data_IF_397755038547
#
_entry.id   IF_397755038547
#
_cell.length_a   1.000
_cell.length_b   1.000
_cell.length_c   1.000
_cell.angle_alpha   90.00
_cell.angle_beta   90.00
_cell.angle_gamma   90.00
#
_symmetry.space_group_name_H-M   'P 1'
#
loop_
_entity.id
_entity.type
_entity.pdbx_description
1 polymer ?
#
# COMPACT_ATOMS: atom_id res chain seq x y z
N UNK A 1 4.55 -10.96 -30.83
CA UNK A 1 5.34 -11.98 -29.78
C UNK A 1 5.27 -11.20 -28.50
N UNK A 2 4.98 -11.70 -27.52
CA UNK A 2 4.75 -11.73 -25.98
C UNK A 2 6.32 -11.92 -24.98
N UNK A 3 7.51 -11.08 -25.50
CA UNK A 3 8.52 -10.98 -24.54
C UNK A 3 8.38 -11.98 -23.27
N UNK A 4 8.95 -13.18 -23.34
CA UNK A 4 9.41 -13.46 -21.94
C UNK A 4 9.62 -12.75 -20.98
N UNK A 5 10.24 -11.48 -21.10
CA UNK A 5 10.57 -10.91 -20.43
C UNK A 5 10.08 -9.92 -19.71
N UNK A 6 8.63 -9.96 -20.03
CA UNK A 6 7.42 -8.65 -19.51
C UNK A 6 7.02 -9.05 -18.57
N UNK A 7 6.92 -10.20 -18.17
CA UNK A 7 6.14 -10.35 -16.89
C UNK A 7 7.46 -10.00 -15.15
N UNK A 8 8.26 -11.21 -15.63
CA UNK A 8 9.12 -10.63 -14.61
C UNK A 8 9.73 -9.11 -14.51
N UNK A 9 9.76 -8.30 -15.86
CA UNK A 9 10.22 -7.14 -15.39
C UNK A 9 9.42 -6.30 -14.79
N UNK A 10 8.15 -6.62 -15.36
CA UNK A 10 6.72 -5.67 -14.72
C UNK A 10 6.58 -6.05 -13.16
N UNK A 11 6.74 -7.34 -12.46
CA UNK A 11 6.86 -7.74 -11.03
C UNK A 11 7.86 -6.66 -10.36
N UNK A 12 9.42 -6.97 -10.99
CA UNK A 12 10.59 -6.58 -10.16
C UNK A 12 10.48 -4.40 -10.38
N UNK A 13 9.58 -4.19 -11.33
CA UNK A 13 9.08 -3.09 -10.99
C UNK A 13 7.74 -2.66 -10.32
N UNK A 14 7.03 -3.30 -10.26
CA UNK A 14 6.43 -3.19 -8.82
C UNK A 14 6.87 -3.65 -7.64
N UNK A 15 8.22 -4.06 -7.41
CA UNK A 15 8.81 -4.63 -6.22
C UNK A 15 9.65 -3.61 -5.43
N UNK A 16 10.47 -2.75 -6.57
CA UNK A 16 10.89 -1.75 -5.75
C UNK A 16 9.40 -0.55 -5.74
N UNK A 17 8.21 -0.23 -6.30
CA UNK A 17 7.69 0.52 -5.87
C UNK A 17 7.06 0.11 -4.08
N UNK A 18 6.94 -1.44 -3.95
CA UNK A 18 6.31 -1.62 -2.36
C UNK A 18 7.51 -1.44 -1.45
N UNK A 19 8.92 -1.74 -2.00
CA UNK A 19 9.79 -1.21 -1.19
C UNK A 19 9.64 0.53 -0.97
N UNK A 20 9.73 1.36 -2.05
CA UNK A 20 9.50 2.39 -1.40
C UNK A 20 8.85 3.08 -0.50
N UNK A 21 6.99 2.42 -0.96
CA UNK A 21 6.63 2.94 -0.42
C UNK A 21 6.03 2.40 1.37
N UNK A 22 7.19 0.95 2.10
CA UNK A 22 6.88 0.46 2.83
C UNK A 22 8.52 0.69 3.89
N UNK A 23 9.46 0.94 3.47
CA UNK A 23 10.82 1.17 3.60
C UNK A 23 10.47 1.84 5.03
N UNK A 24 10.33 3.44 4.49
CA UNK A 24 10.41 4.58 5.91
C UNK A 24 10.02 3.93 7.02
N UNK A 25 8.86 3.18 7.27
CA UNK A 25 8.66 2.98 8.32
C UNK A 25 9.51 2.68 9.56
N UNK A 26 10.48 1.79 9.39
CA UNK A 26 11.80 1.82 10.50
C UNK A 26 12.47 2.49 10.67
N UNK A 27 12.16 3.87 9.53
CA UNK A 27 13.53 5.14 9.68
C UNK A 27 12.96 6.15 10.17
N UNK A 28 11.96 6.28 11.11
CA UNK A 28 11.20 7.34 11.62
C UNK A 28 12.14 8.11 12.31
N UNK A 29 12.67 7.40 13.20
CA UNK A 29 13.44 7.92 14.28
C UNK A 29 14.83 8.45 13.39
N UNK A 30 15.50 7.77 12.29
CA UNK A 30 17.06 7.83 11.47
C UNK A 30 16.41 9.47 11.16
N UNK A 31 15.18 9.30 10.89
CA UNK A 31 15.14 10.40 9.72
C UNK A 31 14.71 11.52 10.69
N UNK A 32 14.16 11.98 12.11
CA UNK A 32 13.97 12.74 12.64
C UNK A 32 15.21 13.41 13.32
N UNK A 33 15.60 12.48 13.55
CA UNK A 33 17.43 12.58 14.34
C UNK A 33 18.73 13.19 12.72
N UNK A 34 18.05 12.98 11.69
CA UNK A 34 18.94 13.30 10.27
C UNK A 34 18.43 15.01 10.32
N UNK A 35 17.11 15.27 10.27
CA UNK A 35 16.33 16.46 10.04
C UNK A 35 16.56 17.01 11.31
N UNK A 36 17.00 17.25 12.34
CA UNK A 36 16.32 17.47 13.60
C UNK A 36 15.08 18.08 14.06
N UNK A 37 14.24 16.52 13.79
CA UNK A 37 12.65 16.92 14.58
C UNK A 37 12.19 15.56 15.00
N UNK A 38 11.05 15.94 15.16
CA UNK A 38 10.64 14.36 16.06
C UNK A 38 10.00 13.33 15.04
N UNK A 39 10.04 12.35 15.67
CA UNK A 39 9.44 11.22 14.89
C UNK A 39 7.83 11.29 14.11
N UNK A 40 7.48 11.96 15.47
CA UNK A 40 5.84 12.36 15.13
C UNK A 40 6.14 13.31 13.58
N UNK A 41 7.08 14.64 13.77
CA UNK A 41 6.91 15.02 12.50
C UNK A 41 7.84 14.08 11.66
N UNK A 42 8.55 13.37 12.07
CA UNK A 42 8.98 12.48 10.46
C UNK A 42 7.74 11.88 9.81
N UNK A 43 6.78 11.37 10.13
CA UNK A 43 5.78 10.52 9.81
C UNK A 43 5.42 11.19 8.70
N UNK A 44 5.32 13.04 8.19
CA UNK A 44 5.03 13.49 7.49
C UNK A 44 5.70 13.50 5.99
N UNK A 45 6.82 12.69 5.90
CA UNK A 45 7.25 11.90 4.92
C UNK A 45 6.66 10.93 4.16
N UNK A 46 5.71 10.17 5.02
CA UNK A 46 4.76 8.89 5.03
C UNK A 46 3.48 9.59 4.51
N UNK A 47 2.90 10.67 5.23
CA UNK A 47 1.68 11.25 4.92
C UNK A 47 1.45 11.95 3.79
N UNK A 48 2.54 12.66 3.55
CA UNK A 48 2.64 13.29 1.89
C UNK A 48 2.93 12.41 1.11
N UNK A 49 3.28 11.82 1.13
CA UNK A 49 3.58 10.80 -0.14
C UNK A 49 2.24 10.36 -0.31
N UNK A 50 1.30 9.43 0.63
CA UNK A 50 -0.40 8.96 0.50
C UNK A 50 -1.01 10.19 0.07
N UNK A 51 -1.13 11.66 0.44
CA UNK A 51 -1.25 12.61 -0.04
C UNK A 51 -1.75 12.52 -2.08
N UNK A 52 -0.09 12.56 -1.74
CA UNK A 52 -0.01 12.78 -3.05
C UNK A 52 -0.29 11.77 -3.89
N UNK A 53 -0.23 10.41 -3.64
CA UNK A 53 -1.39 9.02 -4.36
C UNK A 53 -2.49 9.24 -4.48
N UNK A 54 -3.25 10.26 -3.24
CA UNK A 54 -4.62 9.96 -3.38
C UNK A 54 -5.05 11.05 -4.08
N UNK A 55 -4.68 11.63 -4.23
CA UNK A 55 -5.17 12.96 -5.24
C UNK A 55 -4.72 12.26 -6.81
N UNK A 56 -3.77 11.92 -6.86
CA UNK A 56 -2.82 11.63 -8.23
C UNK A 56 -3.77 10.18 -9.31
N UNK A 57 -4.26 9.23 -8.20
CA UNK A 57 -4.57 7.93 -8.04
C UNK A 57 -5.66 7.89 -9.28
N UNK A 58 -6.77 9.11 -9.08
CA UNK A 58 -7.98 8.94 -9.90
C UNK A 58 -7.52 9.74 -11.35
N UNK A 59 -6.95 10.95 -11.26
CA UNK A 59 -6.96 11.45 -12.16
C UNK A 59 -5.57 10.82 -13.36
N UNK A 60 -4.55 10.07 -13.03
CA UNK A 60 -3.84 9.06 -13.14
C UNK A 60 -4.20 7.90 -14.29
N UNK A 61 -5.43 7.58 -13.55
CA UNK A 61 -5.88 6.67 -13.57
C UNK A 61 -6.73 6.39 -15.00
N UNK A 62 -7.32 7.87 -14.87
CA UNK A 62 -8.36 7.88 -16.16
C UNK A 62 -7.02 8.68 -17.70
N UNK A 63 -6.19 8.71 -17.17
CA UNK A 63 -4.90 9.54 -18.11
C UNK A 63 -4.19 8.30 -18.98
N UNK A 64 -4.15 7.00 -17.98
CA UNK A 64 -3.26 6.25 -18.93
C UNK A 64 -4.60 5.52 -19.74
N UNK A 65 -5.64 5.74 -20.12
CA UNK A 65 -6.47 5.34 -20.74
C UNK A 65 -6.56 6.25 -22.04
N UNK A 66 -5.84 7.54 -22.10
CA UNK A 66 -5.35 8.71 -23.27
C UNK A 66 -3.93 8.74 -23.51
N UNK A 67 -3.05 8.31 -22.69
CA UNK A 67 -1.76 8.60 -22.90
C UNK A 67 -0.78 6.74 -23.48
N UNK A 68 0.16 6.70 -23.97
CA UNK A 68 0.80 5.99 -24.12
C UNK A 68 1.05 5.03 -22.92
N UNK A 69 0.82 4.17 -22.56
CA UNK A 69 0.69 2.83 -20.97
C UNK A 69 2.29 3.17 -20.62
N UNK A 70 2.98 2.71 -21.65
CA UNK A 70 4.74 2.32 -21.69
C UNK A 70 5.41 3.76 -21.21
N UNK A 71 5.10 5.05 -22.13
CA UNK A 71 5.91 5.85 -21.88
C UNK A 71 5.13 6.98 -20.14
N UNK A 72 3.71 6.38 -19.71
CA UNK A 72 3.49 6.38 -18.37
C UNK A 72 4.08 5.98 -17.45
N UNK A 73 4.18 4.38 -17.76
CA UNK A 73 5.44 3.62 -16.82
C UNK A 73 6.62 4.34 -16.28
N UNK A 74 7.37 4.48 -17.93
CA UNK A 74 8.70 5.28 -17.66
C UNK A 74 9.23 5.89 -17.19
N UNK A 75 7.98 7.28 -17.26
CA UNK A 75 7.71 8.64 -16.37
C UNK A 75 7.83 8.57 -14.76
N UNK A 76 6.94 7.20 -14.48
CA UNK A 76 6.99 6.84 -13.36
C UNK A 76 7.96 6.44 -12.46
N UNK A 77 8.80 5.42 -13.90
CA UNK A 77 10.32 5.10 -12.98
C UNK A 77 10.96 6.23 -12.92
N UNK A 78 11.29 7.15 -13.45
CA UNK A 78 12.09 8.47 -13.86
C UNK A 78 11.52 9.33 -12.17
N UNK A 79 10.58 9.45 -12.40
CA UNK A 79 9.94 10.69 -10.92
C UNK A 79 10.74 9.62 -9.86
N UNK A 80 10.32 8.03 -9.64
CA UNK A 80 11.41 7.38 -8.62
C UNK A 80 12.41 7.79 -8.35
N UNK A 81 13.43 7.90 -9.51
CA UNK A 81 14.67 8.22 -9.67
C UNK A 81 15.29 9.20 -9.09
N UNK A 82 14.10 10.56 -9.60
CA UNK A 82 14.24 11.79 -9.01
C UNK A 82 13.93 11.72 -7.41
N UNK A 83 12.91 11.03 -6.95
CA UNK A 83 12.78 10.81 -5.53
C UNK A 83 13.68 10.57 -5.10
N UNK A 84 14.33 9.24 -5.14
CA UNK A 84 14.66 8.85 -4.26
C UNK A 84 16.32 9.42 -4.61
N UNK A 85 16.33 10.29 -5.46
CA UNK A 85 18.24 10.58 -5.47
C UNK A 85 17.77 12.15 -4.46
N UNK A 86 16.73 12.81 -4.83
CA UNK A 86 16.33 14.30 -4.40
C UNK A 86 16.23 14.31 -3.02
N UNK A 87 15.64 12.69 -2.21
CA UNK A 87 15.65 12.95 -0.91
C UNK A 87 16.77 12.46 -0.08
N UNK A 88 17.44 11.97 -0.82
CA UNK A 88 19.04 11.97 -0.02
C UNK A 88 19.69 12.89 -0.28
N UNK A 89 19.53 13.50 -1.12
CA UNK A 89 19.85 14.95 -1.04
C UNK A 89 19.55 16.24 -0.60
N UNK A 90 18.76 15.79 -0.32
CA UNK A 90 17.27 17.14 1.02
C UNK A 90 17.99 17.87 1.79
N UNK A 91 17.97 19.17 2.02
CA UNK A 91 19.33 20.29 2.44
C UNK A 91 18.25 20.45 3.93
N UNK A 92 17.33 19.79 3.95
CA UNK A 92 15.99 20.36 5.08
C UNK A 92 14.79 19.76 4.94
N UNK A 93 14.06 19.28 6.28
CA UNK A 93 12.89 18.29 6.47
C UNK A 93 12.08 18.76 5.83
N UNK A 94 11.72 20.10 5.33
CA UNK A 94 10.75 20.63 4.77
C UNK A 94 10.90 20.94 3.25
N UNK A 95 11.82 20.50 2.55
CA UNK A 95 12.38 20.32 0.99
C UNK A 95 11.96 18.56 1.01
N UNK A 96 12.42 17.87 1.89
CA UNK A 96 12.30 16.68 2.16
C UNK A 96 10.63 16.38 1.89
N UNK A 97 10.22 16.81 2.39
CA UNK A 97 8.29 16.37 2.84
C UNK A 97 7.69 16.35 1.54
N UNK A 98 8.21 17.94 0.85
CA UNK A 98 7.76 18.49 -0.74
C UNK A 98 8.21 17.38 -1.75
N UNK A 99 9.38 16.98 -1.86
CA UNK A 99 9.92 15.99 -2.57
C UNK A 99 9.35 14.71 -2.76
N UNK A 100 8.68 13.90 -1.43
CA UNK A 100 7.35 12.76 -1.07
C UNK A 100 6.15 12.92 -2.08
N UNK A 101 6.16 14.16 -2.58
CA UNK A 101 5.11 14.30 -3.49
C UNK A 101 5.57 13.84 -5.03
N UNK A 102 6.62 13.81 -4.90
CA UNK A 102 7.60 13.11 -6.47
C UNK A 102 6.65 11.58 -6.68
N UNK A 103 7.42 10.70 -5.48
CA UNK A 103 7.13 9.48 -4.97
C UNK A 103 5.11 9.25 -5.00
N UNK A 104 4.70 10.21 -4.79
CA UNK A 104 3.73 9.26 -4.20
C UNK A 104 2.33 9.45 -6.09
N UNK A 105 3.18 10.76 -6.54
CA UNK A 105 2.73 10.72 -8.44
C UNK A 105 3.41 9.64 -8.89
N UNK A 106 4.58 9.01 -8.50
CA UNK A 106 4.68 7.69 -9.65
C UNK A 106 4.28 6.62 -8.84
N UNK A 107 3.93 6.78 -7.97
CA UNK A 107 2.92 5.28 -7.05
C UNK A 107 1.88 5.24 -7.71
N UNK A 108 1.75 6.37 -7.69
CA UNK A 108 0.15 6.24 -8.31
C UNK A 108 -0.06 6.09 -9.92
N UNK A 109 0.58 6.11 -10.75
CA UNK A 109 1.18 6.24 -12.25
C UNK A 109 1.18 5.05 -12.47
N UNK A 110 2.06 4.25 -11.63
CA UNK A 110 2.75 3.11 -11.99
C UNK A 110 1.73 1.67 -12.18
N UNK A 111 1.38 1.67 -10.99
CA UNK A 111 0.43 0.47 -11.02
C UNK A 111 -0.67 0.18 -11.74
N UNK A 112 -1.14 1.59 -12.20
CA UNK A 112 -2.46 0.95 -13.03
C UNK A 112 -1.41 0.96 -15.25
N UNK A 113 -0.84 2.05 -14.48
CA UNK A 113 0.14 1.43 -15.99
C UNK A 113 0.69 0.41 -16.37
N UNK A 114 0.99 -0.58 -15.18
CA UNK A 114 1.55 -2.04 -15.20
C UNK A 114 0.40 -3.11 -15.34
N UNK A 115 -0.86 -2.68 -14.76
CA UNK A 115 -2.02 -3.45 -15.35
C UNK A 115 -2.55 -2.84 -16.53
N UNK A 116 -2.41 -1.90 -16.87
CA UNK A 116 -2.86 -1.95 -18.41
C UNK A 116 -1.86 -2.04 -19.65
N UNK A 117 -1.09 -2.16 -19.04
CA UNK A 117 -0.01 -3.26 -20.13
C UNK A 117 -0.01 -4.78 -20.29
N UNK A 118 -0.63 -5.40 -18.82
CA UNK A 118 -0.69 -6.61 -18.63
C UNK A 118 -2.03 -6.70 -19.74
N UNK A 119 -2.79 -5.96 -19.68
CA UNK A 119 -4.17 -6.14 -20.27
C UNK A 119 -4.57 -6.29 -22.05
N UNK A 120 -3.50 -5.12 -22.46
CA UNK A 120 -3.28 -5.00 -24.02
C UNK A 120 -2.01 -5.95 -24.51
N UNK A 121 -1.36 -6.80 -23.62
CA UNK A 121 -0.10 -7.88 -23.85
C UNK A 121 -0.87 -9.31 -24.10
N UNK A 122 -1.94 -9.24 -22.77
CA UNK A 122 -1.64 -10.92 -22.42
C UNK A 122 -3.68 -11.35 -22.81
N UNK A 123 -3.84 -12.31 -23.39
CA UNK A 123 -5.13 -12.91 -23.84
C UNK A 123 -6.16 -12.47 -22.21
N UNK A 124 -7.14 -12.40 -22.52
CA UNK A 124 -7.94 -12.36 -21.52
C UNK A 124 -8.17 -13.45 -20.58
N UNK A 125 -8.12 -14.69 -20.53
CA UNK A 125 -8.50 -15.83 -19.80
C UNK A 125 -7.15 -15.44 -19.08
N UNK A 126 -5.68 -14.58 -19.11
CA UNK A 126 -4.42 -14.97 -18.39
C UNK A 126 -4.04 -13.73 -18.10
N UNK A 127 -4.93 -12.49 -18.11
CA UNK A 127 -4.53 -11.65 -17.07
C UNK A 127 -4.33 -11.55 -16.07
N UNK A 128 -5.82 -11.79 -15.40
CA UNK A 128 -6.08 -12.43 -14.01
C UNK A 128 -4.92 -13.16 -13.31
N UNK A 129 -4.02 -14.09 -14.12
CA UNK A 129 -2.91 -14.52 -13.83
C UNK A 129 -1.25 -13.90 -13.74
N UNK A 130 -1.30 -13.26 -14.52
CA UNK A 130 -0.24 -12.31 -15.04
C UNK A 130 -0.25 -10.95 -14.18
N UNK A 131 -1.85 -10.76 -13.32
CA UNK A 131 -1.58 -9.55 -12.95
C UNK A 131 -1.13 -10.37 -11.16
N UNK A 132 -1.55 -11.00 -10.75
CA UNK A 132 -1.75 -11.89 -9.39
C UNK A 132 -0.13 -12.54 -9.49
N UNK A 133 0.46 -12.34 -10.44
CA UNK A 133 2.35 -12.71 -10.64
C UNK A 133 2.80 -11.32 -10.46
N UNK A 134 2.41 -10.41 -10.71
CA UNK A 134 3.23 -8.98 -10.99
C UNK A 134 2.98 -8.82 -9.21
N UNK A 135 1.77 -8.83 -8.70
CA UNK A 135 1.18 -8.72 -7.41
C UNK A 135 2.06 -9.29 -6.24
N UNK A 136 2.85 -10.23 -6.84
CA UNK A 136 3.82 -10.97 -5.61
C UNK A 136 5.20 -10.25 -5.26
N UNK A 137 5.52 -9.37 -6.47
CA UNK A 137 6.37 -8.39 -6.64
C UNK A 137 6.53 -7.25 -5.71
N UNK A 138 5.33 -6.66 -5.58
CA UNK A 138 4.62 -6.10 -4.41
C UNK A 138 4.48 -6.38 -3.20
N UNK A 139 4.29 -7.81 -2.69
CA UNK A 139 3.93 -8.08 -1.62
C UNK A 139 5.51 -8.74 -1.49
N UNK A 140 6.37 -8.80 -2.13
CA UNK A 140 8.35 -9.03 -1.48
C UNK A 140 8.58 -8.09 -1.33
N UNK A 141 8.24 -6.95 -2.63
CA UNK A 141 9.21 -5.52 -1.54
C UNK A 141 8.14 -4.70 -0.70
N UNK A 142 7.13 -5.15 -0.07
CA UNK A 142 6.40 -4.82 1.11
C UNK A 142 7.29 -5.62 2.23
N UNK A 143 7.68 -6.74 2.17
CA UNK A 143 7.94 -7.48 2.91
C UNK A 143 9.66 -6.93 3.28
N UNK A 144 10.48 -6.74 2.52
CA UNK A 144 11.80 -6.42 2.28
C UNK A 144 12.17 -5.40 2.09
N UNK A 145 11.29 -4.68 2.11
CA UNK A 145 11.28 -3.05 2.27
C UNK A 145 11.62 -2.53 3.11
N UNK A 146 10.92 -2.62 4.10
CA UNK A 146 12.08 -2.36 5.79
C UNK A 146 13.10 -3.28 6.17
N UNK A 147 13.33 -4.51 6.05
CA UNK A 147 14.38 -4.98 6.05
C UNK A 147 15.60 -4.26 5.46
N UNK A 148 15.54 -4.14 4.27
CA UNK A 148 16.75 -3.23 3.37
C UNK A 148 16.87 -1.89 4.30
N UNK A 149 16.20 -1.42 4.14
CA UNK A 149 15.77 0.12 5.00
C UNK A 149 16.51 -0.21 6.45
N UNK A 150 16.32 -0.86 6.95
CA UNK A 150 16.77 -0.68 8.49
C UNK A 150 18.71 -1.39 8.83
N UNK A 151 18.45 -2.46 7.69
CA UNK A 151 19.90 -2.52 7.43
C UNK A 151 20.61 -1.69 6.76
N UNK A 152 20.65 -1.35 5.58
CA UNK A 152 21.30 0.14 4.92
C UNK A 152 21.61 1.14 5.79
N UNK A 153 20.39 1.53 6.77
CA UNK A 153 20.50 2.79 7.51
C UNK A 153 21.44 2.22 8.78
N UNK A 154 21.87 1.33 9.16
CA UNK A 154 22.83 0.84 10.30
C UNK A 154 23.90 1.18 10.22
N UNK A 155 24.05 0.63 8.57
CA UNK A 155 25.38 0.25 7.92
C UNK A 155 25.69 1.78 7.32
N UNK A 156 25.12 2.05 6.14
CA UNK A 156 25.41 3.40 5.31
C UNK A 156 25.00 4.66 5.58
N UNK A 157 24.10 4.57 6.59
CA UNK A 157 23.07 5.61 6.87
C UNK A 157 21.96 6.04 6.25
N UNK A 158 21.01 7.18 6.58
CA UNK A 158 19.50 7.05 6.75
C UNK A 158 19.12 7.48 4.68
N UNK A 159 20.07 8.00 3.85
CA UNK A 159 20.24 7.99 2.74
C UNK A 159 20.13 6.97 1.75
N UNK A 160 20.78 5.89 2.63
CA UNK A 160 21.59 4.59 1.69
C UNK A 160 19.80 4.11 0.91
N UNK A 161 18.76 4.06 1.80
CA UNK A 161 17.65 2.84 1.29
C UNK A 161 17.16 3.85 -0.31
N UNK A 162 16.98 5.15 -0.10
CA UNK A 162 16.67 6.07 -1.07
C UNK A 162 17.49 5.75 -2.18
N UNK A 163 18.71 6.06 -2.04
CA UNK A 163 19.35 5.59 -3.09
C UNK A 163 19.36 4.28 -4.06
N UNK A 164 19.33 3.58 -3.31
CA UNK A 164 18.81 1.78 -3.32
C UNK A 164 17.99 1.95 -4.20
N UNK A 165 16.50 2.69 -4.22
CA UNK A 165 14.92 2.36 -4.79
C UNK A 165 15.69 3.70 -5.99
N UNK A 166 16.52 4.04 -6.12
CA UNK A 166 16.73 5.01 -7.13
C UNK A 166 17.48 4.47 -8.18
N UNK A 167 18.29 3.55 -7.76
CA UNK A 167 19.01 2.81 -8.93
C UNK A 167 18.79 1.44 -8.99
N UNK A 168 17.65 0.98 -8.27
CA UNK A 168 16.85 -0.13 -8.62
C UNK A 168 15.71 0.54 -10.01
N UNK A 169 15.17 1.86 -9.44
CA UNK A 169 13.92 1.72 -10.60
C UNK A 169 14.83 2.52 -11.96
N UNK A 170 16.01 3.10 -11.82
CA UNK A 170 17.02 3.66 -13.24
C UNK A 170 17.15 2.11 -14.00
N UNK A 171 18.20 0.80 -13.29
CA UNK A 171 17.69 -0.15 -13.99
C UNK A 171 16.74 -1.00 -14.72
N UNK A 172 15.61 -0.71 -13.82
CA UNK A 172 13.98 -0.97 -14.43
C UNK A 172 13.56 -0.39 -15.11
N UNK A 173 13.77 1.23 -15.58
CA UNK A 173 13.75 2.01 -16.72
C UNK A 173 14.63 1.59 -17.90
N UNK A 174 15.60 1.55 -17.74
CA UNK A 174 16.52 1.24 -18.65
C UNK A 174 16.17 -0.37 -19.15
N UNK A 175 16.07 -1.46 -18.77
CA UNK A 175 15.41 -2.81 -18.67
C UNK A 175 14.18 -2.40 -19.64
N UNK A 176 13.45 -1.80 -19.34
CA UNK A 176 11.67 -1.23 -20.05
C UNK A 176 12.03 -0.65 -20.82
N UNK A 177 13.04 0.04 -21.14
CA UNK A 177 13.26 0.60 -22.55
C UNK A 177 13.99 -0.72 -23.73
N UNK A 178 14.47 -1.59 -23.51
CA UNK A 178 15.20 -2.68 -24.32
C UNK A 178 13.89 -3.69 -24.22
N UNK A 179 13.28 -4.35 -23.34
CA UNK A 179 12.33 -5.07 -23.34
C UNK A 179 10.98 -4.64 -23.91
N UNK A 180 10.38 -2.94 -23.95
CA UNK A 180 8.86 -3.09 -24.66
C UNK A 180 9.73 -2.08 -25.58
N UNK A 181 10.64 -2.31 -26.54
CA UNK A 181 11.12 -1.54 -27.70
C UNK A 181 10.13 -2.09 -28.83
N UNK A 182 9.86 -1.15 -29.71
CA UNK A 182 9.03 -1.21 -30.51
C UNK A 182 7.38 -1.47 -30.33
N UNK A 183 7.25 -1.43 -29.57
CA UNK A 183 5.67 -1.35 -28.67
C UNK A 183 4.90 -0.64 -29.35
N UNK A 184 4.55 -0.28 -30.45
CA UNK A 184 3.73 1.04 -30.95
C UNK A 184 2.48 0.73 -29.99
N UNK A 185 1.75 1.36 -29.29
CA UNK A 185 1.03 1.50 -28.24
C UNK A 185 -0.21 1.88 -29.43
N UNK A 186 -1.05 0.77 -29.24
CA UNK A 186 -2.71 1.04 -30.41
C UNK A 186 -3.29 2.31 -29.22
N UNK A 187 -3.19 3.29 -29.73
CA UNK A 187 -3.96 4.31 -29.25
C UNK A 187 -5.14 3.53 -28.42
N UNK A 188 -5.47 3.64 -27.48
CA UNK A 188 -6.81 3.30 -26.29
C UNK A 188 -7.97 4.15 -27.27
N UNK A 189 -8.74 2.59 -27.67
CA UNK A 189 -9.87 2.93 -28.47
C UNK A 189 -10.48 3.49 -27.38
N UNK A 190 -11.11 5.04 -27.34
CA UNK A 190 -11.78 6.18 -26.75
C UNK A 190 -12.56 5.11 -25.31
N UNK A 191 -12.59 5.33 -24.49
CA UNK A 191 -13.48 4.70 -23.24
C UNK A 191 -13.93 5.47 -23.58
N UNK A 192 -15.48 5.57 -24.01
CA UNK A 192 -16.97 6.18 -23.69
C UNK A 192 -16.81 6.25 -22.40
N UNK A 193 -16.82 8.23 -22.06
CA UNK A 193 -17.16 8.58 -20.79
C UNK A 193 -18.40 7.58 -20.73
N UNK A 194 -18.15 6.97 -19.67
CA UNK A 194 -19.56 6.18 -18.70
C UNK A 194 -20.45 7.04 -18.14
N UNK A 195 -21.24 8.07 -18.90
CA UNK A 195 -22.18 8.64 -18.85
C UNK A 195 -23.46 8.04 -17.77
N UNK A 196 -23.22 7.62 -16.68
CA UNK A 196 -24.12 6.92 -16.01
C UNK A 196 -24.44 7.84 -14.34
N UNK A 197 -25.46 7.48 -13.98
CA UNK A 197 -25.65 7.74 -12.28
C UNK A 197 -24.57 7.47 -11.45
N UNK A 198 -24.21 8.84 -10.93
CA UNK A 198 -23.41 8.18 -9.74
C UNK A 198 -23.57 6.87 -8.84
N UNK A 199 -22.53 7.09 -8.44
CA UNK A 199 -22.02 5.78 -7.18
C UNK A 199 -23.77 5.47 -6.38
N UNK A 200 -23.99 4.02 -5.84
CA UNK A 200 -24.53 4.27 -4.97
C UNK A 200 -23.78 4.49 -3.37
N UNK A 201 -25.08 5.33 -2.81
CA UNK A 201 -24.62 5.76 -1.23
C UNK A 201 -24.00 4.29 -0.94
N UNK A 202 -24.50 3.57 -0.56
CA UNK A 202 -23.76 2.17 -0.21
C UNK A 202 -22.44 1.52 -0.51
N UNK A 203 -22.29 1.57 -1.90
CA UNK A 203 -20.49 1.69 -2.78
C UNK A 203 -19.83 2.26 -2.04
N UNK A 204 -20.25 4.00 -2.06
CA UNK A 204 -19.59 5.18 -1.64
C UNK A 204 -18.93 4.99 0.44
N UNK A 205 -20.14 4.27 0.74
CA UNK A 205 -20.17 3.95 2.43
C UNK A 205 -19.00 2.85 2.20
N UNK A 206 -18.88 1.58 1.65
CA UNK A 206 -18.25 0.73 1.82
C UNK A 206 -16.52 1.40 1.73
N UNK A 207 -16.65 1.77 0.01
CA UNK A 207 -15.32 2.64 0.16
C UNK A 207 -14.71 3.36 1.37
N UNK A 208 -15.06 4.53 1.36
CA UNK A 208 -15.01 4.80 2.92
C UNK A 208 -14.96 4.08 3.53
N UNK A 209 -15.51 2.84 4.87
CA UNK A 209 -15.02 2.08 5.23
C UNK A 209 -14.07 1.43 5.30
N UNK A 210 -14.00 0.83 4.42
CA UNK A 210 -12.71 0.36 3.33
C UNK A 210 -11.29 1.13 3.49
N UNK A 211 -11.04 2.62 3.36
CA UNK A 211 -10.23 3.32 3.41
C UNK A 211 -10.05 3.76 5.31
N UNK A 212 -11.09 3.48 5.77
CA UNK A 212 -10.58 3.91 7.63
C UNK A 212 -9.80 2.84 8.38
N UNK A 213 -10.65 1.31 7.83
CA UNK A 213 -9.92 0.37 8.22
C UNK A 213 -8.69 0.18 7.74
N UNK A 214 -8.46 -0.03 6.65
CA UNK A 214 -7.38 -0.51 5.43
C UNK A 214 -5.74 0.70 6.18
N UNK A 215 -6.24 2.16 6.03
CA UNK A 215 -5.52 3.21 6.80
C UNK A 215 -5.17 2.75 7.91
N UNK A 216 -5.99 2.36 9.40
CA UNK A 216 -5.45 2.28 10.54
C UNK A 216 -4.36 1.10 10.54
N UNK A 217 -5.04 -0.09 9.83
CA UNK A 217 -3.98 -1.25 10.03
C UNK A 217 -2.55 -0.48 9.07
N UNK A 218 -2.59 0.03 8.06
CA UNK A 218 -0.89 0.49 7.93
C UNK A 218 -0.70 1.41 8.55
N UNK A 219 -1.45 2.97 9.35
CA UNK A 219 -0.61 3.60 10.22
C UNK A 219 -0.25 2.84 11.32
N UNK A 220 -0.85 1.88 11.83
CA UNK A 220 -0.25 0.99 12.87
C UNK A 220 1.08 -0.18 12.57
N UNK A 221 1.01 -0.37 11.46
CA UNK A 221 2.02 -1.20 10.73
C UNK A 221 3.20 0.14 10.55
N UNK A 222 2.91 1.06 10.13
CA UNK A 222 4.11 2.02 10.32
C UNK A 222 4.33 2.75 11.61
N UNK A 223 4.00 3.03 12.40
CA UNK A 223 4.29 3.08 14.01
C UNK A 223 4.62 2.25 14.78
N UNK A 224 4.16 0.46 14.61
CA UNK A 224 4.68 -0.36 15.04
C UNK A 224 6.31 -0.32 15.21
N UNK A 225 7.12 -0.03 14.70
CA UNK A 225 8.71 0.44 15.04
C UNK A 225 8.96 1.18 15.82
N UNK A 226 8.45 2.03 15.69
CA UNK A 226 8.59 3.68 16.92
C UNK A 226 7.90 2.61 18.36
N UNK A 227 7.03 2.33 18.54
CA UNK A 227 6.39 1.24 19.74
C UNK A 227 7.17 0.21 20.11
N UNK A 228 7.73 -0.64 19.05
CA UNK A 228 9.26 -1.06 19.94
C UNK A 228 10.21 -0.77 19.73
N UNK A 229 11.13 0.69 19.20
CA UNK A 229 11.87 1.04 19.63
C UNK A 229 11.64 1.56 21.58
N UNK A 230 10.34 2.61 21.44
CA UNK A 230 10.17 2.69 23.04
C UNK A 230 10.06 2.02 23.82
N UNK A 231 9.65 0.63 23.95
CA UNK A 231 8.96 -0.31 24.82
C UNK A 231 10.84 -1.29 24.84
N UNK A 232 11.36 -1.52 24.12
CA UNK A 232 12.66 -2.47 24.17
C UNK A 232 13.75 -2.10 23.62
N UNK A 233 13.62 -0.58 23.24
CA UNK A 233 14.98 0.15 22.33
C UNK A 233 15.84 -0.93 21.80
N UNK A 234 15.26 -0.91 20.40
CA UNK A 234 15.11 -1.84 19.65
C UNK A 234 15.96 -0.81 18.60
N UNK A 235 17.13 -1.01 18.08
CA UNK A 235 18.10 -0.52 16.95
C UNK A 235 16.90 -0.67 15.55
N UNK A 236 17.27 0.33 14.74
CA UNK A 236 16.51 0.17 13.17
C UNK A 236 16.61 -0.74 12.55
N UNK A 237 18.13 -1.34 12.73
CA UNK A 237 17.93 -2.86 11.77
C UNK A 237 17.37 -4.02 12.55
N UNK A 238 17.14 -4.05 13.47
CA UNK A 238 16.37 -5.31 14.17
C UNK A 238 14.69 -4.99 13.62
N UNK A 239 14.18 -3.45 14.53
CA UNK A 239 12.78 -2.95 13.69
C UNK A 239 12.83 -3.33 12.50
N UNK A 240 13.46 -3.11 11.12
CA UNK A 240 13.33 -3.56 9.93
C UNK A 240 13.19 -5.37 9.66
N UNK A 241 13.79 -5.90 10.77
CA UNK A 241 13.44 -7.27 10.57
C UNK A 241 11.81 -8.11 10.63
N UNK A 242 11.85 -7.59 11.96
CA UNK A 242 10.53 -7.46 12.92
C UNK A 242 9.37 -7.31 11.84
N UNK A 243 9.66 -5.58 11.33
CA UNK A 243 8.48 -5.62 10.19
C UNK A 243 8.22 -6.60 9.53
N UNK A 244 9.13 -7.27 8.68
CA UNK A 244 9.06 -8.65 7.61
C UNK A 244 8.01 -9.55 7.79
N UNK A 245 7.57 -9.31 9.71
CA UNK A 245 7.01 -10.52 10.05
C UNK A 245 5.45 -10.42 9.68
N UNK A 246 5.27 -9.10 10.04
CA UNK A 246 3.96 -8.34 9.58
C UNK A 246 3.76 -8.94 7.77
N UNK A 247 4.73 -8.53 7.16
CA UNK A 247 4.66 -9.09 5.55
C UNK A 247 4.63 -10.16 4.94
N UNK A 248 4.84 -11.11 6.38
CA UNK A 248 5.01 -12.75 6.51
C UNK A 248 3.39 -12.98 6.72
N UNK A 249 3.03 -12.32 7.71
CA UNK A 249 1.35 -12.63 8.06
C UNK A 249 0.51 -12.01 6.77
N UNK A 250 1.16 -10.84 6.10
CA UNK A 250 0.49 -10.25 4.96
C UNK A 250 0.04 -12.25 3.65
N UNK A 251 1.31 -11.78 3.40
CA UNK A 251 1.36 -13.08 2.63
C UNK A 251 0.65 -14.09 2.65
N UNK A 252 0.87 -14.67 4.15
CA UNK A 252 0.42 -16.13 4.78
C UNK A 252 -1.55 -15.95 4.56
N UNK A 253 -1.85 -14.78 4.94
CA UNK A 253 -2.92 -14.16 4.43
C UNK A 253 -4.00 -14.54 3.52
N UNK A 254 -3.16 -13.88 1.98
CA UNK A 254 -3.13 -14.01 0.79
C UNK A 254 -3.20 -15.73 0.37
N UNK A 255 -2.36 -16.36 0.86
CA UNK A 255 -2.06 -17.67 0.20
C UNK A 255 -3.20 -18.52 0.80
N UNK A 256 -3.63 -18.02 1.95
CA UNK A 256 -4.82 -18.73 2.75
C UNK A 256 -6.43 -18.79 2.36
N UNK A 257 -6.45 -17.75 1.27
CA UNK A 257 -7.39 -16.75 1.20
C UNK A 257 -8.43 -18.06 0.45
N UNK A 258 -7.95 -18.76 -0.18
CA UNK A 258 -8.93 -19.64 -1.19
C UNK A 258 -9.46 -20.95 0.33
N UNK A 259 -8.70 -20.84 1.21
CA UNK A 259 -8.95 -21.64 2.34
C UNK A 259 -10.11 -21.61 2.84
N UNK A 260 -9.71 -19.95 3.44
CA UNK A 260 -10.75 -19.28 4.31
C UNK A 260 -12.01 -18.89 3.44
N UNK A 261 -12.47 -18.58 1.98
CA UNK A 261 -13.36 -18.54 1.26
C UNK A 261 -14.24 -19.72 1.27
N UNK A 262 -13.80 -21.21 1.52
CA UNK A 262 -14.26 -22.32 1.07
C UNK A 262 -15.26 -22.86 2.88
N UNK A 263 -14.13 -22.22 4.06
CA UNK A 263 -14.94 -22.28 5.29
C UNK A 263 -15.75 -21.28 5.49
N UNK A 264 -15.96 -19.95 5.23
CA UNK A 264 -16.83 -18.75 5.47
C UNK A 264 -18.23 -18.72 5.09
N UNK A 265 -18.18 -19.64 3.98
CA UNK A 265 -19.76 -19.49 2.88
C UNK A 265 -19.63 -18.51 2.65
N UNK A 266 -19.41 -17.16 2.76
CA UNK A 266 -19.95 -15.86 2.43
C UNK A 266 -18.60 -14.84 2.36
N UNK A 267 -18.21 -14.26 1.28
CA UNK A 267 -17.27 -13.19 1.10
C UNK A 267 -17.70 -12.18 2.39
N UNK A 268 -18.89 -11.69 2.43
CA UNK A 268 -19.20 -10.71 3.49
C UNK A 268 -18.50 -11.18 5.01
N UNK A 269 -18.93 -12.43 5.58
CA UNK A 269 -18.71 -12.74 6.92
C UNK A 269 -17.27 -13.27 6.99
N UNK A 270 -16.11 -13.53 5.69
CA UNK A 270 -14.68 -13.63 6.10
C UNK A 270 -14.48 -12.22 5.96
N UNK A 271 -15.03 -11.20 5.51
CA UNK A 271 -14.26 -9.43 5.55
C UNK A 271 -14.75 -9.38 7.18
N UNK A 272 -15.70 -9.27 7.14
CA UNK A 272 -16.44 -9.02 9.01
C UNK A 272 -15.75 -9.68 9.82
N UNK A 273 -15.23 -10.98 10.36
CA UNK A 273 -14.18 -11.72 10.86
C UNK A 273 -13.10 -11.61 10.60
N UNK A 274 -12.33 -11.50 9.78
CA UNK A 274 -11.28 -10.74 9.48
C UNK A 274 -10.81 -9.28 9.65
N UNK A 275 -11.83 -8.38 9.91
CA UNK A 275 -11.74 -7.28 10.68
C UNK A 275 -11.54 -6.84 12.07
N UNK A 276 -12.74 -7.67 12.55
CA UNK A 276 -12.62 -8.40 14.03
C UNK A 276 -11.26 -8.96 14.61
N UNK A 277 -10.70 -9.69 13.73
CA UNK A 277 -9.40 -10.44 14.33
C UNK A 277 -8.51 -9.35 14.26
N UNK A 278 -8.58 -8.81 13.00
CA UNK A 278 -7.39 -7.80 12.98
C UNK A 278 -7.43 -6.36 14.08
N UNK A 279 -8.63 -5.84 14.49
CA UNK A 279 -9.09 -5.04 15.17
C UNK A 279 -8.40 -5.67 16.86
N UNK A 280 -8.43 -6.81 17.17
CA UNK A 280 -8.24 -7.82 18.19
C UNK A 280 -6.29 -7.61 18.32
N UNK A 281 -6.19 -7.98 17.15
CA UNK A 281 -4.92 -7.64 17.04
C UNK A 281 -4.10 -6.56 17.05
N UNK A 282 -4.54 -5.73 16.77
CA UNK A 282 -4.25 -4.05 16.61
C UNK A 282 -4.48 -3.54 17.90
N UNK A 283 -5.30 -4.02 19.06
CA UNK A 283 -5.51 -3.98 20.47
C UNK A 283 -4.11 -4.74 21.27
N UNK A 284 -4.54 -6.15 20.94
CA UNK A 284 -3.05 -6.71 21.74
C UNK A 284 -1.57 -5.80 21.44
N UNK A 285 -1.18 -5.93 20.16
CA UNK A 285 -0.05 -4.44 19.96
C UNK A 285 0.05 -3.56 20.83
N UNK A 286 -0.95 -2.64 20.48
CA UNK A 286 -0.40 -1.78 21.28
C UNK A 286 -0.94 -1.68 23.17
N UNK A 287 -1.78 -2.57 23.53
CA UNK A 287 -1.00 -2.88 24.33
C UNK A 287 -0.22 -3.73 25.45
N UNK A 288 0.53 -4.04 24.85
CA UNK A 288 1.83 -4.89 24.85
C UNK A 288 1.43 -6.21 25.13
N UNK A 289 0.32 -6.57 25.44
CA UNK A 289 0.46 -8.16 25.98
C UNK A 289 1.41 -9.05 25.38
N UNK A 290 1.38 -9.86 26.12
CA UNK A 290 2.81 -11.26 25.93
C UNK A 290 3.89 -10.75 26.26
N UNK A 291 3.98 -9.61 26.15
CA UNK A 291 5.53 -9.21 25.95
C UNK A 291 6.01 -9.02 24.19
N UNK A 292 7.55 -8.93 24.12
CA UNK A 292 8.10 -8.96 23.10
C UNK A 292 7.84 -10.02 22.31
N UNK A 293 7.54 -11.72 21.91
CA UNK A 293 7.02 -12.84 21.44
C UNK A 293 5.67 -12.47 21.31
N UNK A 294 5.07 -11.94 22.11
CA UNK A 294 3.00 -11.80 21.60
C UNK A 294 3.06 -10.26 20.82
N UNK A 295 3.78 -9.51 21.17
CA UNK A 295 4.02 -8.38 19.83
C UNK A 295 4.09 -9.24 18.47
N UNK A 296 5.55 -9.61 18.30
CA UNK A 296 5.62 -10.19 17.47
C UNK A 296 4.49 -11.49 16.74
N UNK A 297 3.40 -11.99 17.71
CA UNK A 297 2.47 -13.14 17.28
C UNK A 297 1.52 -11.92 17.12
N UNK A 298 1.26 -10.57 17.38
CA UNK A 298 0.26 -10.10 17.06
C UNK A 298 -0.03 -8.91 15.91
N UNK A 299 1.39 -8.78 15.33
CA UNK A 299 2.00 -8.37 14.15
C UNK A 299 2.10 -9.12 12.96
N UNK A 300 2.22 -10.44 12.96
CA UNK A 300 2.55 -11.47 11.95
C UNK A 300 0.52 -11.51 12.02
N UNK A 301 -0.55 -12.09 13.09
CA UNK A 301 -1.70 -12.26 12.69
C UNK A 301 -2.88 -10.93 12.46
N UNK A 302 -1.84 -9.55 12.41
CA UNK A 302 -2.71 -8.48 11.87
C UNK A 302 -2.34 -8.44 10.58
N UNK A 303 -1.10 -8.63 9.88
CA UNK A 303 -0.56 -9.06 8.59
C UNK A 303 -1.46 -10.09 7.75
N UNK A 304 -1.47 -11.15 8.29
CA UNK A 304 -2.77 -12.38 8.23
C UNK A 304 -4.46 -11.74 7.77
N UNK A 305 -5.11 -10.94 9.36
CA UNK A 305 -6.00 -10.81 8.76
C UNK A 305 -6.54 -9.52 7.20
N UNK A 306 -5.30 -8.92 7.57
CA UNK A 306 -5.46 -7.93 6.34
C UNK A 306 -5.22 -8.21 4.89
N UNK A 307 -4.19 -9.57 5.08
CA UNK A 307 -3.67 -9.99 3.42
C UNK A 307 -5.19 -11.13 3.23
N UNK A 308 -6.23 -11.53 3.92
CA UNK A 308 -7.38 -11.62 3.79
C UNK A 308 -8.57 -10.64 3.70
N UNK A 309 -8.60 -9.79 4.13
CA UNK A 309 -9.63 -8.87 4.55
C UNK A 309 -9.03 -7.81 2.81
N UNK A 310 -7.84 -6.89 2.47
CA UNK A 310 -7.91 -6.88 1.43
C UNK A 310 -8.27 -7.12 0.07
N UNK A 311 -7.72 -8.17 -0.73
CA UNK A 311 -8.17 -8.58 -1.51
C UNK A 311 -9.71 -9.01 -2.03
N UNK A 312 -10.66 -9.57 -0.33
CA UNK A 312 -11.84 -9.74 -0.65
C UNK A 312 -12.71 -8.77 -0.63
N UNK A 313 -12.21 -7.63 -0.07
CA UNK A 313 -12.92 -6.14 -0.09
C UNK A 313 -12.95 -5.58 -1.00
N UNK A 314 -11.49 -5.73 -2.24
CA UNK A 314 -11.70 -5.37 -3.27
C UNK A 314 -12.73 -5.77 -4.22
N UNK A 315 -12.71 -7.46 -4.41
CA UNK A 315 -13.87 -8.66 -4.79
C UNK A 315 -15.29 -7.62 -4.81
N UNK A 316 -15.28 -7.32 -3.72
CA UNK A 316 -16.70 -7.09 -3.21
C UNK A 316 -17.39 -5.28 -3.73
N UNK A 317 -16.42 -4.69 -3.78
CA UNK A 317 -16.14 -3.33 -4.01
C UNK A 317 -16.25 -3.38 -5.76
N UNK A 318 -16.01 -4.23 -6.42
CA UNK A 318 -15.27 -4.54 -7.92
C UNK A 318 -16.54 -4.66 -8.01
N UNK A 319 -17.53 -6.07 -7.81
CA UNK A 319 -18.92 -6.56 -7.87
C UNK A 319 -19.64 -5.72 -7.66
N UNK A 320 -19.84 -4.70 -6.78
CA UNK A 320 -21.14 -3.65 -6.54
C UNK A 320 -20.81 -2.60 -7.45
N UNK A 321 -19.34 -2.42 -7.67
CA UNK A 321 -19.61 -1.09 -8.97
C UNK A 321 -19.89 -1.58 -10.73
N UNK A 322 -19.80 -3.27 -10.94
CA UNK A 322 -20.33 -3.16 -12.27
C UNK A 322 -19.50 -2.97 -13.28
N UNK A 323 -19.94 -2.14 -14.18
CA UNK A 323 -19.37 -1.85 -15.32
C UNK A 323 -18.29 -0.41 -15.03
N UNK A 324 -18.42 0.32 -13.90
CA UNK A 324 -17.38 1.07 -13.50
C UNK A 324 -16.48 0.44 -12.43
N UNK A 325 -16.24 -0.97 -12.70
CA UNK A 325 -15.43 -0.83 -11.44
C UNK A 325 -13.66 -0.99 -11.36
N UNK A 326 -13.25 -0.43 -12.63
CA UNK A 326 -12.10 0.20 -12.40
C UNK A 326 -11.98 1.68 -11.58
N UNK A 327 -12.90 2.69 -11.87
CA UNK A 327 -13.13 4.05 -10.97
C UNK A 327 -13.43 3.44 -10.01
N UNK A 328 -14.52 2.50 -9.71
CA UNK A 328 -14.37 2.15 -8.11
C UNK A 328 -13.03 2.10 -7.41
N UNK A 329 -12.64 0.83 -7.65
CA UNK A 329 -11.43 0.94 -7.25
C UNK A 329 -9.89 1.51 -6.88
N UNK A 330 -10.17 2.28 -8.32
CA UNK A 330 -8.79 3.85 -8.20
C UNK A 330 -9.66 4.60 -6.71
N UNK A 331 -10.88 5.06 -6.69
CA UNK A 331 -11.19 5.91 -5.49
C UNK A 331 -11.22 5.22 -4.44
N UNK A 332 -11.24 3.72 -4.59
CA UNK A 332 -11.04 2.52 -3.11
C UNK A 332 -9.51 3.27 -2.55
N UNK A 333 -8.85 2.82 -3.39
CA UNK A 333 -7.33 3.25 -2.95
C UNK A 333 -6.94 5.01 -2.78
N UNK A 334 -7.31 5.54 -3.80
CA UNK A 334 -7.36 6.78 -2.80
C UNK A 334 -8.09 7.11 -1.74
N UNK A 335 -8.57 6.53 -1.10
CA UNK A 335 -9.63 6.77 0.31
C UNK A 335 -8.65 5.88 1.09
N UNK A 336 -8.42 5.03 0.53
CA UNK A 336 -7.02 3.93 1.37
C UNK A 336 -5.68 5.13 1.85
N UNK A 337 -5.17 5.71 1.15
CA UNK A 337 -3.99 6.63 1.03
C UNK A 337 -4.55 7.98 1.99
N UNK A 338 -5.70 8.43 1.31
CA UNK A 338 -6.04 9.97 2.22
C UNK A 338 -6.41 9.35 3.56
N UNK A 339 -6.50 8.19 4.07
CA UNK A 339 -6.99 7.97 5.76
C UNK A 339 -5.59 7.76 6.31
N UNK A 340 -4.50 7.31 5.43
CA UNK A 340 -3.21 7.29 5.97
C UNK A 340 -2.98 8.55 6.26
N UNK A 341 -3.02 9.00 4.92
CA UNK A 341 -2.57 10.71 5.23
C UNK A 341 -3.28 11.34 6.50
N UNK A 342 -4.64 11.21 6.83
CA UNK A 342 -4.90 12.31 8.18
C UNK A 342 -4.75 11.41 9.27
N UNK A 343 -5.08 9.97 9.49
CA UNK A 343 -4.61 9.33 10.49
C UNK A 343 -3.42 9.14 11.05
N UNK A 344 -2.34 8.83 10.39
CA UNK A 344 -0.58 8.85 10.60
C UNK A 344 -0.13 9.73 11.33
N UNK A 345 -0.41 11.04 11.15
CA UNK A 345 0.41 12.53 11.50
C UNK A 345 -0.53 12.23 13.42
N UNK A 346 -2.04 12.34 13.43
CA UNK A 346 -2.63 12.09 14.47
C UNK A 346 -2.31 11.09 15.18
N UNK A 347 -2.02 9.87 14.87
CA UNK A 347 -1.69 8.79 15.33
C UNK A 347 -0.09 8.60 16.35
N UNK A 348 0.98 9.33 15.51
CA UNK A 348 2.51 9.30 15.28
C UNK A 348 2.51 10.61 16.92
N UNK A 349 1.47 11.40 16.72
CA UNK A 349 1.51 12.77 17.40
C UNK A 349 1.16 12.10 19.16
N UNK A 350 0.05 10.86 19.17
CA UNK A 350 -0.38 10.40 20.16
C UNK A 350 0.47 9.73 20.52
N UNK A 351 1.46 8.92 20.18
CA UNK A 351 2.40 7.71 20.53
C UNK A 351 2.16 7.15 21.98
N UNK A 352 2.60 8.27 22.89
CA UNK A 352 2.59 8.26 24.02
C UNK A 352 1.61 8.69 25.08
N UNK A 353 0.53 9.01 24.38
CA UNK A 353 -0.68 8.81 25.07
C UNK A 353 -2.26 7.85 25.20
N UNK A 354 -2.15 7.65 26.36
CA UNK A 354 -3.23 6.58 26.58
C UNK A 354 -4.44 6.55 25.71
N UNK A 355 -4.52 7.39 25.31
CA UNK A 355 -5.62 7.84 24.26
C UNK A 355 -5.19 6.75 22.66
N UNK A 356 -3.98 6.47 22.52
CA UNK A 356 -3.72 6.00 21.05
C UNK A 356 -5.08 4.64 21.03
N UNK A 357 -4.58 4.00 22.11
CA UNK A 357 -5.63 2.75 22.10
C UNK A 357 -6.84 3.04 21.66
N UNK A 358 -7.86 3.43 22.87
CA UNK A 358 -9.19 3.38 22.43
C UNK A 358 -9.33 4.27 21.08
N UNK A 359 -8.33 5.07 20.91
CA UNK A 359 -9.17 5.78 19.38
C UNK A 359 -8.79 5.54 18.68
N UNK A 360 -8.15 4.37 18.28
CA UNK A 360 -7.78 3.22 17.10
C UNK A 360 -8.50 2.47 17.48
N UNK A 361 -8.90 1.89 18.27
CA UNK A 361 -9.77 0.25 18.33
C UNK A 361 -11.36 1.16 18.37
N UNK A 362 -11.76 2.32 18.70
CA UNK A 362 -13.27 2.99 18.66
C UNK A 362 -13.39 2.94 16.71
N UNK A 363 -12.20 3.64 16.21
CA UNK A 363 -12.04 3.57 14.44
C UNK A 363 -12.01 2.57 13.67
N UNK A 364 -11.53 1.82 14.11
CA UNK A 364 -11.70 0.16 13.58
C UNK A 364 -12.73 -0.54 14.35
N UNK A 365 -13.70 -0.39 15.41
CA UNK A 365 -14.84 -1.20 15.51
C UNK A 365 -16.20 -0.19 14.47
N UNK A 366 -15.84 1.42 14.34
CA UNK A 366 -16.97 2.27 13.67
C UNK A 366 -16.86 1.26 12.61
N UNK A 367 -15.37 1.41 11.68
CA UNK A 367 -15.54 0.95 9.84
C UNK A 367 -16.43 -0.69 10.30
N UNK A 368 -15.57 -1.62 10.88
CA UNK A 368 -16.24 -2.78 11.22
C UNK A 368 -17.81 -2.42 11.48
N UNK A 369 -18.60 -1.81 12.16
CA UNK A 369 -19.70 -1.97 11.89
C UNK A 369 -20.71 -1.09 10.49
N UNK A 370 -20.04 -0.01 10.54
CA UNK A 370 -20.31 0.49 9.09
C UNK A 370 -19.86 -0.81 7.89
N UNK A 371 -19.36 -0.85 7.73
CA UNK A 371 -18.80 -2.24 6.81
C UNK A 371 -20.19 -3.19 6.77
N UNK A 372 -20.22 -3.76 8.09
CA UNK A 372 -21.40 -5.18 8.20
C UNK A 372 -22.91 -3.83 8.29
N UNK A 373 -23.14 -2.66 8.60
CA UNK A 373 -24.84 -2.10 8.59
C UNK A 373 -24.33 -2.13 6.85
N UNK A 374 -23.61 -1.72 5.77
CA UNK A 374 -23.75 -1.86 4.42
C UNK A 374 -24.17 -2.89 3.84
N UNK A 375 -23.33 -4.01 4.24
CA UNK A 375 -23.32 -5.17 3.40
C UNK A 375 -24.64 -6.15 4.00
N UNK A 376 -25.03 -6.33 4.72
CA UNK A 376 -26.43 -7.18 5.69
C UNK A 376 -27.35 -6.94 4.57
N UNK A 377 -28.06 -5.83 4.43
CA UNK A 377 -28.80 -5.53 3.50
C UNK A 377 -28.92 -5.86 1.87
N UNK A 378 -27.64 -6.04 1.66
CA UNK A 378 -27.07 -5.89 0.02
C UNK A 378 -27.09 -7.78 0.27
N UNK A 379 -26.72 -8.75 0.97
CA UNK A 379 -26.70 -10.37 0.98
C UNK A 379 -27.49 -10.86 1.70
N UNK A 380 -28.36 -10.52 2.14
CA UNK A 380 -29.67 -10.69 3.25
C UNK A 380 -30.87 -11.21 2.38
N UNK A 381 -30.75 -10.68 0.69
CA UNK A 381 -32.11 -10.48 0.14
C UNK A 381 -31.50 -11.41 -1.06
N UNK A 382 -30.27 -12.07 -1.26
CA UNK A 382 -29.92 -13.30 -1.82
C UNK A 382 -29.86 -14.51 -1.46
#
# INVERSE_FOLDING_TARGET
MISPYTLPVLAFTVFFTGITEFMVSPMLTPLAVAFDVTPAQASWLIAVYTLSYALAAPVLGQLSDRFCRYRMLRTALLLFVADGIALALAPCFSVAVGLRILGGLASAALIPSVFALIAEQFPHDRQASAMGLVMTGMTAGIISGPVIAGWLTVRCGWYAPFLLTAAGSLIMWIICCFVFRGISSVSAQSATPLTGKGYSPALLGLIAAKGLWNGSAVVMFVLSGELLRHRFGLNTGTIGFISAIFGGGLLTGNLLLPLFRRLSGTETCLLLISLIVMSVMIAGFISGTGGFPGMMLWMLLQGCALGIAAPVSTAIVAELAGARKGEALALSESMNNLSVFILLPVAAAQQDSQILLPAVTALLFCATVLTGCILSPIYCKK
#
